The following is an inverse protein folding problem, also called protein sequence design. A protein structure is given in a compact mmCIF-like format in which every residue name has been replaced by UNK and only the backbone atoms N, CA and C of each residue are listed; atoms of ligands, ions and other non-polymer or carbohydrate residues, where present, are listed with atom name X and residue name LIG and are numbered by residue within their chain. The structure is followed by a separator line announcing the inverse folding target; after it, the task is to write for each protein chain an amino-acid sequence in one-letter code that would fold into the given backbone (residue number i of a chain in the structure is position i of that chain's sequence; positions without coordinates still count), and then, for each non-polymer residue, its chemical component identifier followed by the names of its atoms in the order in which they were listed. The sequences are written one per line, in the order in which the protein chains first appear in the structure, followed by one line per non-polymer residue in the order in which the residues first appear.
data_IF_027339133527
#
_entry.id   IF_027339133527
#
_cell.length_a   1.000
_cell.length_b   1.000
_cell.length_c   1.000
_cell.angle_alpha   90.00
_cell.angle_beta   90.00
_cell.angle_gamma   90.00
#
_symmetry.space_group_name_H-M   'P 1'
#
loop_
_entity.id
_entity.type
_entity.pdbx_description
1 polymer ?
#
# COMPACT_ATOMS: atom_id res chain seq x y z
N UNK A 1 13.85 -1.10 7.22
CA UNK A 1 12.22 -1.66 6.79
C UNK A 1 12.18 -2.79 7.70
N UNK A 2 10.44 -3.21 7.49
CA UNK A 2 10.33 -4.61 7.93
C UNK A 2 10.22 -4.91 6.64
N UNK A 3 10.36 -6.41 5.96
CA UNK A 3 10.22 -7.17 5.05
C UNK A 3 9.46 -8.31 5.94
N UNK A 4 8.16 -8.39 5.32
CA UNK A 4 7.24 -10.01 5.86
C UNK A 4 7.06 -10.50 4.35
N UNK A 5 7.09 -11.78 4.83
CA UNK A 5 6.12 -12.54 3.71
C UNK A 5 5.47 -13.52 4.23
N UNK A 6 3.95 -13.51 3.97
CA UNK A 6 2.63 -14.26 4.81
C UNK A 6 1.82 -14.90 3.31
N UNK A 7 1.25 -16.10 4.02
CA UNK A 7 0.71 -16.68 2.91
C UNK A 7 -0.67 -16.39 3.21
N UNK A 8 -1.54 -16.00 2.55
CA UNK A 8 -2.97 -15.17 3.00
C UNK A 8 -3.96 -15.96 2.62
N UNK A 9 -3.88 -17.15 2.27
CA UNK A 9 -4.60 -18.13 1.53
C UNK A 9 -5.98 -18.46 2.50
N UNK A 10 -7.21 -18.48 1.93
CA UNK A 10 -8.48 -18.72 3.19
C UNK A 10 -7.87 -19.96 4.05
N UNK A 11 -8.47 -20.08 4.98
CA UNK A 11 -7.80 -21.17 5.94
C UNK A 11 -9.29 -22.26 5.55
N UNK A 12 -8.77 -23.34 4.55
CA UNK A 12 -9.81 -24.41 4.45
C UNK A 12 -9.86 -24.66 5.95
N UNK A 13 -11.16 -24.94 6.14
CA UNK A 13 -11.76 -25.68 7.13
C UNK A 13 -10.99 -27.08 7.57
N UNK A 14 -11.35 -27.53 8.72
CA UNK A 14 -10.54 -28.82 8.91
C UNK A 14 -11.21 -29.77 8.19
N UNK A 15 -11.26 -29.99 7.24
CA UNK A 15 -12.30 -31.28 5.85
C UNK A 15 -11.88 -32.21 7.22
N UNK A 16 -12.54 -32.97 7.94
CA UNK A 16 -12.65 -34.28 8.49
C UNK A 16 -12.22 -35.81 7.89
N UNK A 17 -11.49 -35.69 7.38
CA UNK A 17 -10.51 -36.62 6.54
C UNK A 17 -9.53 -37.21 7.10
N UNK A 18 -10.28 -38.70 7.19
CA UNK A 18 -9.35 -40.03 8.17
C UNK A 18 -7.78 -40.00 7.19
N UNK A 19 -6.85 -40.30 8.48
CA UNK A 19 -6.28 -40.36 8.54
C UNK A 19 -4.44 -40.71 7.22
N UNK A 20 -4.50 -39.99 6.93
CA UNK A 20 -3.30 -39.80 5.65
C UNK A 20 -2.06 -39.40 6.03
N UNK A 21 -1.00 -40.15 6.12
CA UNK A 21 0.49 -39.84 6.29
C UNK A 21 0.83 -38.60 4.79
N UNK A 22 1.17 -37.42 5.98
CA UNK A 22 0.92 -36.01 4.89
C UNK A 22 2.15 -35.59 5.32
N UNK A 23 2.94 -35.12 4.66
CA UNK A 23 4.60 -34.94 4.67
C UNK A 23 4.50 -33.31 5.32
N UNK A 24 5.62 -33.52 6.16
CA UNK A 24 5.35 -32.07 7.68
C UNK A 24 5.90 -31.18 6.83
N UNK A 25 5.93 -30.20 5.54
CA UNK A 25 6.12 -29.36 4.85
C UNK A 25 4.98 -28.42 4.78
N UNK A 26 3.67 -29.34 4.59
CA UNK A 26 2.28 -28.37 4.38
C UNK A 26 1.42 -28.38 5.92
N UNK A 27 2.20 -28.91 6.61
CA UNK A 27 1.33 -28.59 8.27
C UNK A 27 1.34 -27.44 8.86
N UNK A 28 2.38 -26.30 8.20
CA UNK A 28 2.62 -25.47 8.90
C UNK A 28 1.70 -23.73 8.19
N UNK A 29 0.80 -24.30 7.42
CA UNK A 29 0.06 -23.12 7.02
C UNK A 29 -1.08 -22.82 7.68
N UNK A 30 -2.01 -23.53 8.14
CA UNK A 30 -2.94 -23.22 8.97
C UNK A 30 -2.62 -23.02 10.83
N UNK A 31 -2.27 -21.94 11.91
CA UNK A 31 -2.14 -22.43 12.64
C UNK A 31 -3.45 -21.56 13.45
N UNK A 32 -3.15 -22.75 14.87
CA UNK A 32 -5.01 -22.45 15.53
C UNK A 32 -4.84 -20.96 15.78
N UNK A 33 -6.52 -20.37 15.79
CA UNK A 33 -6.70 -19.59 16.55
C UNK A 33 -6.75 -19.13 17.70
N UNK A 34 -5.81 -17.61 18.22
CA UNK A 34 -5.92 -17.45 19.32
C UNK A 34 -6.99 -17.33 20.30
N UNK A 35 -7.44 -18.26 21.24
CA UNK A 35 -8.66 -17.94 22.13
C UNK A 35 -7.81 -17.11 23.27
N UNK A 36 -9.07 -15.81 22.98
CA UNK A 36 -8.45 -14.65 24.27
C UNK A 36 -9.70 -14.86 25.38
N UNK A 37 -8.79 -14.73 26.55
CA UNK A 37 -9.65 -14.43 27.91
C UNK A 37 -11.25 -13.60 27.86
N UNK A 38 -11.85 -13.98 28.54
CA UNK A 38 -13.34 -13.03 28.47
C UNK A 38 -12.91 -11.07 28.81
N UNK A 39 -11.90 -10.88 29.41
CA UNK A 39 -11.43 -9.86 29.85
C UNK A 39 -10.40 -9.49 28.75
N UNK A 40 -9.93 -10.01 27.48
CA UNK A 40 -9.33 -9.54 26.81
C UNK A 40 -10.39 -9.48 25.77
N UNK A 41 -11.36 -10.32 25.21
CA UNK A 41 -11.85 -10.58 24.36
C UNK A 41 -13.09 -8.97 24.24
N UNK A 42 -13.49 -8.75 25.59
CA UNK A 42 -14.08 -7.53 25.62
C UNK A 42 -13.48 -6.42 25.48
N UNK A 43 -11.52 -6.51 25.48
CA UNK A 43 -11.26 -5.32 25.19
C UNK A 43 -11.00 -5.06 23.45
N UNK A 44 -10.97 -6.25 23.18
CA UNK A 44 -10.38 -6.69 21.43
C UNK A 44 -11.80 -6.66 20.87
N UNK A 45 -12.97 -6.99 21.57
CA UNK A 45 -14.18 -7.07 20.70
C UNK A 45 -14.24 -8.56 20.13
N UNK A 46 -13.29 -8.77 20.20
CA UNK A 46 -13.02 -10.48 19.15
C UNK A 46 -12.67 -11.60 20.52
N UNK A 47 -13.35 -12.82 20.40
CA UNK A 47 -12.90 -14.19 21.21
C UNK A 47 -12.00 -14.91 21.09
N UNK A 48 -11.76 -14.47 19.63
CA UNK A 48 -10.98 -15.19 18.93
C UNK A 48 -10.19 -14.33 18.38
N UNK A 49 -8.59 -14.60 17.64
CA UNK A 49 -7.64 -13.82 16.78
C UNK A 49 -7.56 -14.79 15.62
N UNK A 50 -7.52 -14.58 14.69
CA UNK A 50 -6.63 -15.04 13.37
C UNK A 50 -5.63 -14.63 13.17
N UNK A 51 -4.66 -16.30 13.20
CA UNK A 51 -3.55 -16.52 12.96
C UNK A 51 -3.18 -17.30 11.58
N UNK A 52 -1.97 -16.55 11.04
CA UNK A 52 -1.07 -16.63 10.08
C UNK A 52 0.19 -16.97 10.07
N UNK A 53 0.68 -18.11 9.68
CA UNK A 53 2.19 -18.29 9.63
C UNK A 53 2.69 -17.37 8.86
N UNK A 54 3.38 -16.91 8.25
CA UNK A 54 4.72 -16.19 7.93
C UNK A 54 6.54 -16.20 8.09
N UNK A 55 6.82 -15.42 7.35
CA UNK A 55 8.56 -15.47 7.44
C UNK A 55 8.30 -13.83 7.94
N UNK A 56 9.30 -12.80 8.73
CA UNK A 56 9.63 -11.98 9.41
C UNK A 56 11.30 -11.91 8.47
N UNK A 57 11.79 -11.08 7.96
CA UNK A 57 13.52 -10.72 7.98
C UNK A 57 14.03 -10.10 9.40
N UNK A 58 14.40 -10.59 9.88
CA UNK A 58 15.44 -9.84 10.81
C UNK A 58 16.81 -10.18 10.96
N UNK A 59 17.08 -8.50 10.10
CA UNK A 59 18.76 -8.23 9.81
C UNK A 59 19.72 -8.77 11.03
N UNK A 60 19.25 -9.27 12.24
CA UNK A 60 20.54 -9.33 13.20
C UNK A 60 19.93 -11.15 13.68
N UNK A 61 19.12 -12.08 13.14
CA UNK A 61 19.02 -13.33 12.44
C UNK A 61 20.47 -14.49 11.60
N UNK A 62 21.37 -14.08 12.68
CA UNK A 62 22.51 -15.28 11.81
C UNK A 62 21.58 -16.71 11.65
N UNK A 63 21.19 -16.56 10.44
CA UNK A 63 20.49 -17.74 9.64
C UNK A 63 22.04 -18.27 8.62
N UNK A 64 21.91 -19.74 8.89
CA UNK A 64 23.21 -19.84 7.82
C UNK A 64 22.39 -20.28 6.54
N UNK A 65 21.04 -19.64 6.35
CA UNK A 65 20.94 -19.32 4.71
C UNK A 65 20.50 -17.88 4.39
N UNK A 66 21.18 -17.35 3.35
CA UNK A 66 21.52 -16.22 3.34
C UNK A 66 20.25 -14.93 3.00
N UNK A 67 19.03 -15.76 3.71
CA UNK A 67 17.75 -14.41 3.67
C UNK A 67 17.96 -13.98 5.08
N UNK A 68 18.19 -14.02 5.84
CA UNK A 68 18.00 -13.68 7.55
C UNK A 68 16.13 -13.56 7.69
N UNK A 69 15.46 -14.31 7.00
CA UNK A 69 14.10 -14.61 7.61
C UNK A 69 13.92 -16.04 8.23
N UNK A 70 13.13 -15.42 9.33
CA UNK A 70 12.73 -16.38 10.46
C UNK A 70 11.13 -16.25 10.11
N UNK A 71 10.76 -17.40 10.90
CA UNK A 71 9.49 -17.97 11.18
C UNK A 71 8.45 -16.56 11.88
N UNK A 72 7.55 -16.49 11.64
CA UNK A 72 6.93 -15.41 12.10
C UNK A 72 5.47 -15.43 12.55
N UNK A 73 4.17 -14.71 13.07
CA UNK A 73 2.90 -15.38 12.92
C UNK A 73 2.89 -13.78 12.65
N UNK A 74 1.86 -13.57 11.93
CA UNK A 74 0.41 -12.59 11.65
C UNK A 74 -0.46 -12.53 12.13
N UNK A 75 -0.81 -11.63 13.35
CA UNK A 75 -2.10 -12.27 14.04
C UNK A 75 -2.96 -10.64 13.52
N UNK A 76 -4.37 -11.03 13.48
CA UNK A 76 -5.02 -9.85 12.34
C UNK A 76 -6.46 -9.92 13.36
N UNK A 77 -6.87 -8.57 13.73
CA UNK A 77 -7.91 -7.92 14.26
C UNK A 77 -8.08 -6.68 13.63
N UNK A 78 -9.67 -6.17 14.16
CA UNK A 78 -10.54 -5.83 13.94
C UNK A 78 -9.99 -4.33 13.85
N UNK A 79 -9.21 -3.49 12.51
CA UNK A 79 -8.47 -2.28 12.45
C UNK A 79 -7.07 -2.46 12.87
N UNK A 80 -6.64 -3.92 13.19
CA UNK A 80 -5.26 -3.90 13.85
C UNK A 80 -4.68 -5.06 13.24
N UNK A 81 -3.11 -5.25 13.27
CA UNK A 81 -2.37 -6.52 13.11
C UNK A 81 -1.25 -6.74 13.86
N UNK A 82 -0.36 -7.54 13.99
CA UNK A 82 0.67 -7.65 14.49
C UNK A 82 1.27 -8.46 14.53
N UNK A 83 2.39 -8.68 14.18
CA UNK A 83 3.41 -9.74 14.13
C UNK A 83 4.37 -10.03 15.20
N UNK A 84 4.19 -11.29 15.27
CA UNK A 84 5.35 -11.89 16.28
C UNK A 84 6.38 -13.02 15.97
N UNK A 85 7.56 -12.40 15.73
CA UNK A 85 8.66 -13.01 15.31
C UNK A 85 9.10 -14.17 16.37
N UNK A 86 8.83 -15.57 16.46
CA UNK A 86 8.98 -16.64 17.17
C UNK A 86 9.88 -16.78 17.64
N UNK A 87 11.60 -17.18 17.14
CA UNK A 87 12.87 -16.95 17.72
C UNK A 87 13.65 -16.07 18.60
N UNK A 88 12.58 -14.90 18.25
CA UNK A 88 12.75 -13.48 19.22
C UNK A 88 12.08 -12.97 20.04
N UNK A 89 10.78 -13.51 20.17
CA UNK A 89 9.58 -13.31 20.63
C UNK A 89 9.52 -11.42 20.53
N UNK A 90 10.03 -10.84 19.32
CA UNK A 90 10.00 -9.37 19.14
C UNK A 90 8.41 -9.83 18.59
N UNK A 91 7.38 -8.87 19.56
CA UNK A 91 6.21 -8.54 19.09
C UNK A 91 6.08 -6.70 18.32
N UNK A 92 5.52 -6.86 17.56
CA UNK A 92 5.27 -5.59 16.87
C UNK A 92 4.31 -5.55 16.94
N UNK A 93 3.03 -4.37 17.07
CA UNK A 93 1.59 -3.71 16.79
C UNK A 93 2.02 -3.08 15.54
N UNK A 94 0.82 -3.20 14.83
CA UNK A 94 0.72 -1.85 14.16
C UNK A 94 -1.04 -2.23 14.06
N UNK A 95 -1.50 -0.21 13.98
CA UNK A 95 -2.67 -0.10 13.73
C UNK A 95 -2.87 0.99 12.73
N UNK A 96 -3.96 1.01 12.55
CA UNK A 96 -4.42 1.56 11.47
C UNK A 96 -4.64 3.07 11.45
N UNK A 97 -3.78 3.79 11.01
CA UNK A 97 -3.63 5.36 11.03
C UNK A 97 -5.24 5.73 11.06
N UNK A 98 -5.62 6.62 11.99
CA UNK A 98 -7.07 6.91 11.63
C UNK A 98 -6.88 7.60 10.24
N UNK A 99 -8.08 7.94 9.39
CA UNK A 99 -8.19 8.42 8.30
C UNK A 99 -7.80 9.67 8.34
N UNK A 100 -8.46 10.81 9.41
CA UNK A 100 -7.65 12.41 9.62
C UNK A 100 -5.86 12.57 9.38
N UNK A 101 -5.07 11.53 10.45
CA UNK A 101 -3.71 10.96 10.04
C UNK A 101 -3.13 10.76 8.97
N UNK A 102 -3.82 9.84 7.83
CA UNK A 102 -3.95 9.77 6.74
C UNK A 102 -3.62 10.76 5.58
N UNK A 103 -5.02 11.68 5.98
CA UNK A 103 -4.73 12.63 5.11
C UNK A 103 -4.01 13.53 5.17
N UNK A 104 -3.55 13.98 6.52
CA UNK A 104 -3.06 14.50 6.81
C UNK A 104 -1.13 14.13 6.60
N UNK A 105 -0.88 13.36 6.47
CA UNK A 105 0.58 12.64 6.36
C UNK A 105 0.10 12.72 4.40
N UNK A 106 -0.70 12.26 3.78
CA UNK A 106 -0.50 12.42 2.70
C UNK A 106 -0.53 14.09 2.07
N UNK A 107 -1.15 14.93 3.05
CA UNK A 107 -0.97 16.53 2.20
C UNK A 107 0.79 16.59 2.78
N UNK A 108 0.89 16.56 3.46
CA UNK A 108 2.42 16.35 4.11
C UNK A 108 3.81 16.14 3.07
N UNK A 109 3.49 15.19 2.42
CA UNK A 109 4.21 14.48 1.35
C UNK A 109 3.73 15.13 -0.37
N UNK A 110 3.31 15.97 0.19
CA UNK A 110 2.80 16.76 -1.23
C UNK A 110 4.26 17.50 -0.99
N UNK A 111 5.26 17.84 -1.79
CA UNK A 111 6.17 19.04 -1.83
C UNK A 111 5.95 20.08 -2.19
N UNK A 112 5.90 21.06 -0.95
CA UNK A 112 6.34 22.80 -1.15
C UNK A 112 5.75 23.14 -2.84
N UNK A 113 6.81 22.70 -3.51
CA UNK A 113 7.44 23.07 -5.09
C UNK A 113 6.05 22.16 -5.75
N UNK A 114 5.52 20.80 -5.46
CA UNK A 114 4.72 20.05 -6.04
C UNK A 114 3.00 21.18 -5.99
N UNK A 115 2.84 21.87 -4.84
CA UNK A 115 1.87 22.44 -4.52
C UNK A 115 2.04 23.70 -5.64
N UNK A 116 2.94 24.32 -5.62
CA UNK A 116 3.20 25.40 -6.52
C UNK A 116 3.02 25.51 -7.64
N UNK A 117 3.90 23.75 -8.47
CA UNK A 117 3.81 23.65 -9.44
C UNK A 117 2.13 23.38 -10.05
N UNK A 118 1.08 22.80 -9.30
CA UNK A 118 -0.43 22.38 -9.60
C UNK A 118 -0.43 24.01 -9.32
N UNK A 119 -0.47 24.69 -8.45
CA UNK A 119 -1.13 25.90 -9.17
C UNK A 119 -0.99 26.66 -9.72
N UNK A 120 0.87 26.83 -10.11
CA UNK A 120 0.83 27.11 -12.06
C UNK A 120 -0.13 26.86 -12.73
N UNK A 121 -0.12 25.99 -12.96
CA UNK A 121 -0.65 24.97 -14.07
C UNK A 121 -2.07 25.11 -13.92
N UNK A 122 -2.77 24.80 -12.66
CA UNK A 122 -4.15 25.29 -12.49
C UNK A 122 -4.67 27.26 -13.18
N UNK A 123 -3.42 28.26 -12.72
CA UNK A 123 -3.21 29.54 -13.22
C UNK A 123 -3.11 29.68 -14.62
N UNK A 124 -2.46 28.70 -15.17
CA UNK A 124 -1.66 28.71 -16.64
C UNK A 124 -3.30 28.69 -17.27
N UNK A 125 -3.77 27.15 -17.00
CA UNK A 125 -5.39 27.12 -17.73
C UNK A 125 -6.51 27.83 -17.58
N UNK A 126 -6.38 28.84 -16.42
CA UNK A 126 -7.25 30.34 -16.34
C UNK A 126 -6.95 30.60 -16.74
N UNK A 127 -5.27 31.34 -17.53
CA UNK A 127 -4.91 32.22 -18.11
C UNK A 127 -5.19 32.22 -19.33
N UNK A 128 -5.19 31.15 -20.13
CA UNK A 128 -5.52 30.85 -21.52
C UNK A 128 -6.98 30.58 -21.99
N UNK A 129 -7.66 30.94 -20.55
CA UNK A 129 -9.11 31.11 -21.53
C UNK A 129 -9.51 32.20 -21.41
N UNK A 130 -9.47 32.40 -22.14
CA UNK A 130 -9.99 34.55 -22.40
C UNK A 130 -11.60 35.03 -21.55
N UNK A 131 -11.32 36.05 -20.67
CA UNK A 131 -12.58 36.60 -19.79
C UNK A 131 -13.97 36.21 -20.08
N UNK A 132 -14.29 35.68 -21.86
CA UNK A 132 -15.47 35.74 -22.15
C UNK A 132 -16.09 34.39 -21.68
N UNK A 133 -14.95 33.46 -21.96
CA UNK A 133 -15.23 31.67 -21.33
C UNK A 133 -15.57 31.27 -20.04
N UNK A 134 -14.74 32.38 -19.25
CA UNK A 134 -15.25 32.38 -17.74
C UNK A 134 -16.94 32.40 -17.30
N UNK A 135 -17.60 33.31 -18.36
CA UNK A 135 -19.10 33.56 -17.94
C UNK A 135 -19.73 33.04 -18.93
N UNK A 136 -19.36 32.03 -20.13
CA UNK A 136 -20.25 31.20 -19.89
C UNK A 136 -20.41 30.08 -19.86
N UNK A 137 -21.50 29.80 -18.85
CA UNK A 137 -22.06 28.73 -18.29
C UNK A 137 -22.15 27.19 -19.79
N UNK A 138 -21.12 25.95 -19.61
CA UNK A 138 -20.71 24.72 -20.62
C UNK A 138 -22.55 25.08 -20.81
N UNK A 139 -23.09 24.53 -22.13
CA UNK A 139 -24.00 24.41 -22.38
C UNK A 139 -24.44 22.83 -22.20
N UNK A 140 -25.89 22.51 -21.67
CA UNK A 140 -26.23 21.25 -21.30
C UNK A 140 -25.27 19.81 -22.05
N UNK A 141 -25.10 20.43 -23.57
CA UNK A 141 -24.46 19.26 -24.85
C UNK A 141 -23.19 19.24 -24.68
N UNK A 142 -22.58 20.39 -23.79
CA UNK A 142 -21.13 20.69 -23.41
C UNK A 142 -20.82 19.85 -22.40
N UNK A 143 -21.41 19.77 -21.37
CA UNK A 143 -21.28 19.05 -19.90
C UNK A 143 -21.64 17.94 -20.30
N UNK A 144 -21.97 17.29 -21.06
CA UNK A 144 -22.31 15.91 -21.62
C UNK A 144 -20.88 15.25 -22.30
N UNK A 145 -20.80 16.43 -23.35
CA UNK A 145 -19.40 15.70 -24.35
C UNK A 145 -18.20 15.56 -23.28
N UNK A 146 -17.56 17.05 -22.09
CA UNK A 146 -16.69 16.65 -21.51
C UNK A 146 -16.61 15.41 -20.38
N UNK A 147 -15.59 14.86 -20.53
CA UNK A 147 -15.76 13.97 -20.07
C UNK A 147 -15.21 14.33 -18.39
N UNK A 148 -15.86 14.79 -17.47
CA UNK A 148 -15.53 15.06 -16.12
C UNK A 148 -14.90 14.33 -15.45
N UNK A 149 -14.13 14.72 -14.75
CA UNK A 149 -12.98 12.90 -13.93
C UNK A 149 -13.75 12.76 -13.21
N UNK A 150 -14.70 13.41 -12.33
CA UNK A 150 -15.49 13.46 -11.02
C UNK A 150 -17.51 13.33 -11.80
N UNK A 151 -17.57 12.54 -12.59
CA UNK A 151 -18.95 12.96 -12.52
C UNK A 151 -19.49 11.43 -11.30
N UNK A 152 -20.72 12.45 -10.75
CA UNK A 152 -21.74 11.72 -9.53
C UNK A 152 -22.18 10.48 -10.26
N UNK A 153 -22.30 9.10 -9.97
CA UNK A 153 -22.87 8.28 -10.71
C UNK A 153 -24.18 8.49 -9.91
N UNK A 154 -25.47 8.62 -10.18
CA UNK A 154 -26.58 8.92 -10.43
C UNK A 154 -27.69 7.61 -10.60
N UNK A 155 -27.10 6.93 -12.16
CA UNK A 155 -27.83 6.20 -12.25
C UNK A 155 -27.25 4.60 -12.76
N UNK A 156 -27.64 3.48 -12.59
CA UNK A 156 -26.90 2.05 -13.23
C UNK A 156 -26.28 2.24 -14.28
N UNK A 157 -26.78 3.03 -15.26
CA UNK A 157 -26.58 3.55 -16.54
C UNK A 157 -25.28 3.67 -16.51
N UNK A 158 -25.15 5.22 -15.59
CA UNK A 158 -23.54 5.54 -15.44
C UNK A 158 -22.73 5.21 -14.97
N UNK A 159 -22.99 3.88 -13.94
CA UNK A 159 -21.90 2.80 -13.30
C UNK A 159 -21.62 1.77 -14.64
N UNK A 160 -22.42 1.58 -15.56
CA UNK A 160 -21.68 1.01 -16.36
C UNK A 160 -21.09 1.43 -17.66
N UNK A 161 -21.48 2.69 -17.78
CA UNK A 161 -20.32 3.57 -18.31
C UNK A 161 -18.95 3.72 -18.17
N UNK A 162 -18.85 4.35 -16.72
CA UNK A 162 -17.63 4.37 -15.92
C UNK A 162 -16.96 2.82 -16.11
N UNK A 163 -17.42 1.68 -15.81
CA UNK A 163 -16.62 0.67 -15.64
C UNK A 163 -16.18 0.60 -17.38
N UNK A 164 -16.64 0.66 -18.34
CA UNK A 164 -16.75 0.70 -19.96
C UNK A 164 -14.90 1.65 -20.00
N UNK A 165 -15.48 3.04 -19.76
CA UNK A 165 -14.43 3.55 -19.56
C UNK A 165 -13.09 3.06 -18.78
N UNK A 166 -13.34 2.63 -17.98
CA UNK A 166 -12.31 1.81 -16.90
C UNK A 166 -11.32 0.80 -17.59
N UNK A 167 -12.43 0.33 -17.92
CA UNK A 167 -11.77 -1.11 -18.59
C UNK A 167 -11.03 -0.27 -20.59
N UNK A 168 -11.35 0.53 -20.72
CA UNK A 168 -10.55 1.27 -22.19
C UNK A 168 -9.56 0.94 -21.93
N UNK A 169 -9.28 2.36 -20.62
CA UNK A 169 -8.14 2.49 -19.95
C UNK A 169 -7.11 1.89 -19.05
N UNK A 170 -7.90 0.32 -18.91
CA UNK A 170 -6.64 -0.78 -18.82
C UNK A 170 -6.60 -1.46 -20.07
N UNK A 171 -6.93 -1.21 -20.97
CA UNK A 171 -6.70 -1.85 -22.45
C UNK A 171 -5.87 -1.22 -23.04
N UNK A 172 -5.84 0.24 -23.16
CA UNK A 172 -5.40 1.23 -23.78
C UNK A 172 -3.86 1.82 -23.02
N UNK A 173 -3.76 1.83 -22.23
CA UNK A 173 -2.70 2.17 -21.22
C UNK A 173 -1.58 0.76 -20.33
N UNK A 174 -2.19 -0.50 -21.50
CA UNK A 174 -1.39 -1.92 -20.89
C UNK A 174 -0.07 -0.81 -21.47
N UNK A 175 0.35 -0.95 -20.54
CA UNK A 175 1.69 -0.16 -20.47
C UNK A 175 3.08 -1.05 -21.45
N UNK A 176 3.06 -1.52 -22.60
CA UNK A 176 4.00 -1.99 -23.12
C UNK A 176 5.11 -1.26 -23.68
N UNK A 177 6.21 -1.29 -22.16
CA UNK A 177 7.24 -0.83 -22.02
C UNK A 177 7.63 -0.39 -21.15
N UNK A 178 7.18 0.00 -19.90
CA UNK A 178 8.18 0.07 -18.35
C UNK A 178 8.42 -1.14 -18.19
N UNK A 179 8.07 -2.34 -18.42
CA UNK A 179 9.16 -3.63 -18.11
C UNK A 179 9.81 -3.88 -19.74
N UNK A 180 10.69 -3.31 -19.61
CA UNK A 180 11.95 -3.66 -20.62
C UNK A 180 12.29 -4.89 -20.45
N UNK A 181 12.17 -5.66 -21.47
CA UNK A 181 12.84 -7.08 -21.43
C UNK A 181 14.58 -7.07 -21.43
N UNK A 182 15.23 -6.59 -20.92
CA UNK A 182 16.09 -6.97 -20.86
C UNK A 182 16.60 -8.11 -21.05
N UNK A 183 17.57 -8.33 -22.67
CA UNK A 183 17.69 -10.23 -23.01
C UNK A 183 18.64 -10.89 -21.87
N UNK A 184 19.55 -9.67 -21.21
CA UNK A 184 20.37 -10.41 -20.16
C UNK A 184 19.69 -10.36 -18.78
N UNK A 185 19.79 -11.51 -18.27
CA UNK A 185 18.81 -11.58 -16.81
C UNK A 185 19.40 -10.90 -15.63
N UNK A 186 19.30 -10.00 -15.27
CA UNK A 186 19.53 -9.46 -13.87
C UNK A 186 18.05 -8.39 -13.55
N UNK A 187 17.07 -9.05 -13.21
CA UNK A 187 15.95 -8.58 -12.62
C UNK A 187 15.89 -7.57 -11.39
N UNK A 188 17.26 -7.12 -11.34
CA UNK A 188 17.07 -6.59 -9.86
C UNK A 188 17.04 -4.63 -10.02
N UNK A 189 17.46 -4.22 -10.81
CA UNK A 189 17.80 -2.75 -10.52
C UNK A 189 17.11 -1.58 -11.08
N UNK A 190 15.80 -2.34 -11.42
CA UNK A 190 14.56 -1.05 -11.78
C UNK A 190 13.48 -0.47 -10.25
N UNK A 191 13.50 -1.56 -9.64
CA UNK A 191 12.85 -0.98 -8.16
C UNK A 191 14.15 -0.19 -7.05
N UNK A 192 15.33 0.02 -7.73
CA UNK A 192 16.25 0.42 -7.10
C UNK A 192 15.96 2.14 -7.41
N UNK A 193 15.48 2.46 -8.44
CA UNK A 193 16.02 3.64 -9.09
C UNK A 193 14.47 4.71 -8.59
N UNK A 194 13.56 4.06 -8.31
CA UNK A 194 12.63 4.89 -7.52
C UNK A 194 12.83 5.19 -5.92
N UNK A 195 13.37 4.45 -5.15
CA UNK A 195 13.90 4.04 -3.49
C UNK A 195 15.74 4.81 -3.88
N UNK A 196 16.06 4.89 -4.71
CA UNK A 196 17.05 5.67 -4.87
C UNK A 196 17.58 7.04 -4.48
N UNK A 197 16.05 7.87 -5.62
CA UNK A 197 15.66 9.22 -5.59
C UNK A 197 15.17 9.43 -4.25
N UNK A 198 14.27 8.91 -3.21
CA UNK A 198 13.77 9.36 -1.82
C UNK A 198 15.40 9.45 -1.13
N UNK A 199 16.35 8.68 -0.88
CA UNK A 199 17.65 8.29 -0.20
C UNK A 199 18.13 9.56 -0.04
N UNK A 200 18.54 9.81 -1.79
CA UNK A 200 18.94 11.06 -1.88
C UNK A 200 19.13 12.65 -1.77
N UNK A 201 17.46 12.63 -1.87
CA UNK A 201 16.41 13.80 -1.01
C UNK A 201 17.00 14.10 0.78
N UNK A 202 16.89 12.99 0.90
CA UNK A 202 16.85 12.95 2.43
C UNK A 202 18.62 12.75 3.00
N UNK A 203 19.19 12.82 2.19
CA UNK A 203 20.49 13.28 2.06
C UNK A 203 21.00 14.67 2.33
N UNK A 204 20.35 15.00 0.81
CA UNK A 204 20.35 16.88 0.58
C UNK A 204 19.97 17.55 1.88
N UNK A 205 18.36 17.57 2.55
CA UNK A 205 17.70 18.19 3.84
C UNK A 205 18.64 17.83 4.75
N UNK A 206 19.22 17.14 4.91
CA UNK A 206 20.30 16.55 6.10
C UNK A 206 21.45 17.62 6.07
N UNK A 207 21.90 17.65 5.14
CA UNK A 207 23.47 18.47 4.56
C UNK A 207 23.12 19.56 4.52
N UNK A 208 21.71 20.21 4.72
CA UNK A 208 20.94 21.53 4.34
C UNK A 208 21.06 22.05 5.42
N UNK A 209 20.11 21.28 6.46
CA UNK A 209 19.83 21.53 7.99
C UNK A 209 20.66 21.84 8.67
N UNK A 210 22.23 20.75 8.75
CA UNK A 210 22.98 20.73 9.18
C UNK A 210 24.31 21.97 9.11
N UNK A 211 23.99 23.05 8.51
CA UNK A 211 24.31 24.12 8.01
C UNK A 211 23.85 25.59 8.70
N UNK A 212 22.83 25.51 9.22
CA UNK A 212 22.21 26.38 9.94
C UNK A 212 22.27 26.52 11.44
N UNK A 213 22.52 25.46 11.92
CA UNK A 213 22.78 24.98 13.42
C UNK A 213 24.65 25.71 14.03
N UNK A 214 24.97 25.95 13.08
CA UNK A 214 26.76 26.26 13.09
C UNK A 214 26.94 27.35 13.60
N UNK A 215 26.10 28.84 13.69
CA UNK A 215 26.74 29.97 14.10
C UNK A 215 26.03 30.44 15.36
N UNK A 216 26.48 30.15 16.77
CA UNK A 216 26.65 30.36 17.81
C UNK A 216 27.69 30.50 18.72
#
# INVERSE_FOLDING_TARGET
RIIMKVDLSPVKPPTTSTSGTTSKKDQQKNLAPIQLQAQAANKWGAQQLERYAGEGHDPKARSSNDEGFVDANLIMSDGYFSFLWIPTRKHVFFSRPKPELIMHMMRDSISIDDELENMKDHLTRCYDKGIEAAFVRPSTSEMQSSAEPFRRIATESDLEAAKEETKVATREFAIPGLLGKDKDGDTAASAQAFWGFHKWMNYIDKTLKSKEGGDQ
#
